data_IF_131452363544
#
_entry.id   IF_131452363544
#
_cell.length_a   1.000
_cell.length_b   1.000
_cell.length_c   1.000
_cell.angle_alpha   90.00
_cell.angle_beta   90.00
_cell.angle_gamma   90.00
#
_symmetry.space_group_name_H-M   'P 1'
#
loop_
_entity.id
_entity.type
_entity.pdbx_description
1 polymer ?
#
# COMPACT_ATOMS: atom_id res chain seq x y z
N UNK A 1 33.19 25.25 -52.02
CA UNK A 1 33.12 24.99 -50.24
C UNK A 1 31.99 25.59 -49.62
N UNK A 2 30.91 25.42 -49.13
CA UNK A 2 30.05 25.87 -48.48
C UNK A 2 30.42 25.22 -46.65
N UNK A 3 30.49 25.86 -46.04
CA UNK A 3 30.76 26.07 -44.64
C UNK A 3 29.15 25.53 -44.25
N UNK A 4 29.12 24.35 -43.31
CA UNK A 4 27.60 24.09 -42.62
C UNK A 4 28.06 24.52 -41.45
N UNK A 5 27.13 25.43 -41.11
CA UNK A 5 27.42 25.94 -39.48
C UNK A 5 26.56 24.75 -38.45
N UNK A 6 27.61 24.13 -37.81
CA UNK A 6 26.81 23.42 -36.81
C UNK A 6 26.56 24.16 -35.69
N UNK A 7 24.81 24.21 -35.70
CA UNK A 7 24.35 24.26 -34.08
C UNK A 7 24.50 24.37 -33.52
N UNK A 8 24.77 24.97 -32.38
CA UNK A 8 25.15 24.94 -30.94
C UNK A 8 24.59 24.04 -30.14
N UNK A 9 25.14 22.52 -29.42
CA UNK A 9 24.47 21.90 -28.64
C UNK A 9 23.34 22.12 -27.91
N UNK A 10 21.62 22.03 -27.91
CA UNK A 10 20.69 22.69 -27.00
C UNK A 10 21.21 21.82 -25.73
N UNK A 11 21.69 23.18 -24.68
CA UNK A 11 22.03 22.97 -23.23
C UNK A 11 20.74 21.85 -22.87
N UNK A 12 21.20 20.66 -22.45
CA UNK A 12 20.44 19.43 -22.11
C UNK A 12 19.59 19.82 -20.55
N UNK A 13 18.72 20.48 -20.55
CA UNK A 13 18.32 20.82 -18.95
C UNK A 13 17.90 19.34 -18.19
N UNK A 14 18.71 19.69 -17.12
CA UNK A 14 18.88 18.45 -16.37
C UNK A 14 17.21 18.16 -15.73
N UNK A 15 16.44 17.09 -16.80
CA UNK A 15 15.10 17.07 -16.64
C UNK A 15 15.33 15.88 -15.33
N UNK A 16 14.35 15.94 -14.03
CA UNK A 16 14.62 15.09 -13.28
C UNK A 16 13.86 13.76 -14.10
N UNK A 17 14.90 12.35 -14.00
CA UNK A 17 14.33 11.63 -14.63
C UNK A 17 13.14 10.54 -14.02
N UNK A 18 11.68 11.10 -14.34
CA UNK A 18 10.89 10.05 -13.61
C UNK A 18 10.60 9.04 -14.17
N UNK A 19 11.13 8.72 -15.20
CA UNK A 19 11.07 7.34 -15.47
C UNK A 19 12.08 6.29 -15.27
N UNK A 20 13.51 6.74 -14.62
CA UNK A 20 14.16 6.24 -13.85
C UNK A 20 14.06 6.07 -12.85
N UNK A 21 13.59 6.81 -11.67
CA UNK A 21 12.55 6.71 -10.53
C UNK A 21 11.61 5.92 -10.32
N UNK A 22 10.34 5.76 -11.37
CA UNK A 22 9.51 5.15 -11.46
C UNK A 22 10.00 3.37 -11.58
N UNK A 23 10.77 3.25 -12.24
CA UNK A 23 12.03 1.93 -12.79
C UNK A 23 12.00 1.41 -11.46
N UNK A 24 13.36 2.43 -10.78
CA UNK A 24 13.72 2.31 -9.29
C UNK A 24 12.80 1.95 -8.28
N UNK A 25 11.51 2.52 -8.38
CA UNK A 25 10.60 2.22 -7.41
C UNK A 25 9.57 0.72 -7.70
N UNK A 26 9.62 0.39 -8.56
CA UNK A 26 9.05 -0.96 -8.68
C UNK A 26 10.22 -2.02 -8.56
N UNK A 27 11.39 -1.99 -8.94
CA UNK A 27 12.24 -2.93 -8.28
C UNK A 27 12.30 -3.12 -6.93
N UNK A 28 12.65 -1.68 -6.28
CA UNK A 28 12.68 -1.64 -4.51
C UNK A 28 11.92 -1.89 -4.16
N UNK A 29 10.44 -1.50 -4.39
CA UNK A 29 9.22 -2.00 -3.90
C UNK A 29 9.11 -3.29 -3.60
N UNK A 30 9.22 -4.03 -5.13
CA UNK A 30 9.02 -5.08 -5.19
C UNK A 30 9.98 -6.77 -4.11
N UNK A 31 11.19 -5.77 -4.13
CA UNK A 31 12.01 -6.85 -3.39
C UNK A 31 11.86 -6.71 -2.04
N UNK A 32 11.16 -5.54 -1.17
CA UNK A 32 10.64 -5.26 0.19
C UNK A 32 9.31 -5.91 0.40
N UNK A 33 8.59 -5.87 -0.78
CA UNK A 33 7.10 -6.27 -0.53
C UNK A 33 7.50 -7.86 -0.44
N UNK A 34 8.37 -8.55 -1.13
CA UNK A 34 8.65 -9.72 -0.78
C UNK A 34 8.95 -9.82 0.66
N UNK A 35 9.56 -9.24 1.52
CA UNK A 35 10.00 -9.56 3.15
C UNK A 35 8.55 -9.44 3.67
N UNK A 36 7.95 -8.13 3.38
CA UNK A 36 6.87 -7.71 4.08
C UNK A 36 5.13 -8.73 4.16
N UNK A 37 5.55 -9.16 2.55
CA UNK A 37 4.26 -9.99 2.27
C UNK A 37 4.21 -11.57 3.32
N UNK A 38 5.77 -12.08 2.86
CA UNK A 38 5.83 -13.23 3.36
C UNK A 38 5.78 -13.29 5.32
N UNK A 39 6.12 -12.18 5.08
CA UNK A 39 6.27 -12.18 6.96
C UNK A 39 4.89 -12.21 7.62
N UNK A 40 4.07 -11.31 6.62
CA UNK A 40 2.27 -11.23 7.04
C UNK A 40 2.20 -12.39 6.40
N UNK A 41 2.20 -13.13 6.17
CA UNK A 41 1.27 -14.57 5.74
C UNK A 41 2.29 -15.35 6.61
N UNK A 42 3.53 -15.45 6.76
CA UNK A 42 3.66 -16.48 7.92
C UNK A 42 3.26 -16.39 9.46
N UNK A 43 3.00 -15.09 10.13
CA UNK A 43 2.45 -14.81 11.14
C UNK A 43 0.96 -15.20 11.38
N UNK A 44 0.71 -14.88 10.38
CA UNK A 44 -1.12 -15.13 10.23
C UNK A 44 -1.43 -16.55 9.81
N UNK A 45 -0.48 -17.37 9.71
CA UNK A 45 -1.23 -18.23 8.85
C UNK A 45 -0.34 -19.81 9.17
N UNK A 46 0.87 -19.79 10.10
CA UNK A 46 1.71 -20.48 9.92
C UNK A 46 2.52 -20.99 11.65
N UNK A 47 2.16 -19.37 12.61
CA UNK A 47 2.17 -19.64 13.98
C UNK A 47 0.68 -19.47 14.97
N UNK A 48 1.18 -20.17 15.87
CA UNK A 48 -0.03 -20.14 16.38
C UNK A 48 -1.29 -21.26 16.01
N UNK A 49 -2.36 -21.20 16.21
CA UNK A 49 -3.23 -22.32 14.89
C UNK A 49 -3.67 -22.00 13.76
N UNK A 50 -3.01 -20.79 13.14
CA UNK A 50 -3.19 -20.55 11.69
C UNK A 50 -4.57 -19.45 11.66
N UNK A 51 -4.84 -19.65 10.35
CA UNK A 51 -5.95 -19.16 10.01
C UNK A 51 -7.14 -19.61 11.03
N UNK A 52 -6.87 -20.37 11.79
CA UNK A 52 -8.40 -20.46 12.94
C UNK A 52 -8.35 -19.67 14.31
N UNK A 53 -7.01 -18.58 14.15
CA UNK A 53 -7.16 -17.85 15.40
C UNK A 53 -6.68 -16.12 14.81
N UNK A 54 -7.55 -16.33 13.78
CA UNK A 54 -7.20 -14.64 13.18
C UNK A 54 -8.76 -14.26 12.97
N UNK A 55 -9.52 -13.57 14.21
CA UNK A 55 -10.45 -13.36 14.55
C UNK A 55 -10.42 -11.80 14.92
N UNK A 56 -11.28 -10.33 15.61
CA UNK A 56 -11.20 -9.28 15.98
C UNK A 56 -10.37 -8.90 17.16
N UNK A 57 -9.83 -9.82 18.42
CA UNK A 57 -9.04 -10.13 19.30
C UNK A 57 -7.84 -10.03 18.70
N UNK A 58 -7.58 -10.97 18.08
CA UNK A 58 -5.96 -11.18 17.29
C UNK A 58 -5.78 -9.84 16.61
N UNK A 59 -6.41 -9.24 15.99
CA UNK A 59 -6.25 -7.73 15.03
C UNK A 59 -5.93 -7.22 15.95
N UNK A 60 -7.11 -6.53 16.87
CA UNK A 60 -6.84 -5.79 17.95
C UNK A 60 -4.99 -5.99 18.62
N UNK A 61 -4.66 -7.13 19.23
CA UNK A 61 -3.73 -7.71 19.37
C UNK A 61 -2.49 -7.09 18.76
N UNK A 62 -2.81 -7.25 17.36
CA UNK A 62 -1.42 -6.60 16.47
C UNK A 62 -1.73 -5.30 16.45
N UNK A 63 -2.79 -4.89 16.52
CA UNK A 63 -2.71 -3.08 16.57
C UNK A 63 -2.59 -2.70 17.68
N UNK A 64 -2.30 -3.03 18.74
CA UNK A 64 -1.82 -2.73 20.19
C UNK A 64 -0.30 -1.91 20.33
N UNK A 65 0.29 -2.39 18.84
CA UNK A 65 1.94 -1.96 18.81
C UNK A 65 2.23 -1.43 17.73
N UNK A 66 2.76 -0.30 18.05
CA UNK A 66 3.57 0.72 16.49
C UNK A 66 3.78 -0.24 15.22
N UNK A 67 4.59 -1.22 15.98
CA UNK A 67 5.13 -2.13 14.71
C UNK A 67 4.57 -2.66 13.62
N UNK A 68 3.44 -3.45 14.06
CA UNK A 68 2.47 -4.11 13.13
C UNK A 68 1.58 -3.00 12.25
N UNK A 69 1.23 -2.34 12.92
CA UNK A 69 0.53 -0.99 12.48
C UNK A 69 1.55 -0.30 11.14
N UNK A 70 2.62 0.04 11.56
CA UNK A 70 3.65 0.58 10.38
C UNK A 70 3.92 -0.63 9.47
N UNK A 71 4.32 -1.85 9.98
CA UNK A 71 4.42 -2.92 8.80
C UNK A 71 3.42 -3.04 8.09
N UNK A 72 1.81 -3.26 8.49
CA UNK A 72 0.71 -3.41 7.58
C UNK A 72 0.32 -2.40 6.77
N UNK A 73 0.54 -1.34 7.31
CA UNK A 73 0.67 0.26 6.44
C UNK A 73 1.63 0.27 5.12
N UNK A 74 3.22 0.30 5.36
CA UNK A 74 4.09 -0.23 4.90
C UNK A 74 3.68 -0.74 3.99
N UNK A 75 3.18 -2.19 4.03
CA UNK A 75 2.93 -2.91 3.08
C UNK A 75 1.68 -2.68 1.92
N UNK A 76 0.90 -1.95 2.96
CA UNK A 76 -0.67 -1.83 2.08
C UNK A 76 -0.01 -0.57 1.10
N UNK A 77 0.46 0.42 1.74
CA UNK A 77 0.81 1.69 0.32
C UNK A 77 1.85 0.83 -0.62
N UNK A 78 3.12 0.38 -0.54
CA UNK A 78 3.79 -0.35 -1.53
C UNK A 78 2.96 -1.66 -2.12
N UNK A 79 2.17 -2.35 -2.18
CA UNK A 79 1.53 -3.52 -2.89
C UNK A 79 0.57 -2.71 -3.62
N UNK A 80 -0.33 -1.87 -2.88
CA UNK A 80 -1.26 -1.17 -3.97
C UNK A 80 -0.48 0.11 -4.79
N UNK A 81 0.43 0.76 -4.71
CA UNK A 81 1.35 1.28 -5.45
C UNK A 81 2.22 1.05 -6.73
N UNK A 82 2.67 -0.37 -6.32
CA UNK A 82 3.12 -1.23 -7.02
C UNK A 82 1.89 -1.88 -8.29
N UNK A 83 1.75 -2.60 -7.62
CA UNK A 83 -0.18 -3.28 -7.92
C UNK A 83 -0.73 -2.42 -9.63
N UNK A 84 -1.00 -0.74 -9.07
CA UNK A 84 -1.38 -0.07 -10.01
C UNK A 84 -0.51 0.37 -10.89
N UNK A 85 0.47 0.12 -10.38
CA UNK A 85 1.75 1.09 -11.60
C UNK A 85 1.83 -0.43 -12.22
N UNK A 86 1.67 -1.31 -12.01
CA UNK A 86 2.24 -2.32 -12.93
C UNK A 86 0.74 -3.00 -13.99
N UNK A 87 -0.44 -2.90 -13.41
CA UNK A 87 -2.29 -2.65 -13.76
C UNK A 87 -1.69 -1.55 -15.08
N UNK A 88 -1.45 -0.70 -14.57
CA UNK A 88 -1.30 0.65 -15.89
C UNK A 88 -0.66 0.28 -16.95
N UNK A 89 0.89 -0.17 -16.68
CA UNK A 89 1.41 -1.21 -17.72
C UNK A 89 0.52 -1.84 -18.75
N UNK A 90 0.04 -2.77 -18.15
CA UNK A 90 -0.95 -4.08 -18.33
C UNK A 90 -2.08 -3.37 -19.33
N UNK A 91 -2.76 -2.07 -19.26
CA UNK A 91 -3.52 -1.55 -19.58
C UNK A 91 -3.49 -0.96 -20.69
N UNK A 92 -2.31 0.11 -20.71
CA UNK A 92 -1.43 0.33 -21.70
C UNK A 92 -1.33 -0.15 -22.90
N UNK A 93 -0.61 -1.41 -22.70
CA UNK A 93 -0.02 -2.74 -23.41
C UNK A 93 -1.11 -3.57 -24.24
N UNK A 94 -2.29 -3.78 -23.38
CA UNK A 94 -3.60 -4.53 -23.80
C UNK A 94 -4.75 -4.04 -24.49
N UNK A 95 -4.96 -2.83 -23.85
CA UNK A 95 -6.60 -1.45 -24.14
C UNK A 95 -6.10 -0.75 -25.37
N UNK A 96 -6.70 -1.46 -26.56
CA UNK A 96 -6.18 -0.66 -28.21
C UNK A 96 -7.31 0.46 -28.13
N UNK A 97 -8.73 0.66 -26.99
CA UNK A 97 -9.90 1.60 -27.28
C UNK A 97 -9.60 2.57 -26.62
N UNK A 98 -9.17 3.86 -26.88
CA UNK A 98 -8.46 4.76 -26.13
C UNK A 98 -9.28 5.65 -24.81
N UNK A 99 -10.79 5.62 -25.30
CA UNK A 99 -11.48 5.60 -24.08
C UNK A 99 -11.63 5.03 -22.95
N UNK A 100 -11.75 3.73 -23.24
CA UNK A 100 -11.56 2.64 -22.37
C UNK A 100 -10.45 2.61 -21.71
N UNK A 101 -9.48 2.70 -22.23
CA UNK A 101 -7.91 2.64 -21.55
C UNK A 101 -7.96 3.96 -20.85
N UNK A 102 -8.42 5.43 -20.96
CA UNK A 102 -7.90 6.15 -20.04
C UNK A 102 -8.82 6.16 -19.05
N UNK A 103 -10.68 5.41 -18.94
CA UNK A 103 -11.46 5.50 -18.08
C UNK A 103 -11.05 4.36 -16.73
N UNK A 104 -10.15 3.14 -17.53
CA UNK A 104 -9.63 2.14 -16.63
C UNK A 104 -8.35 2.24 -16.01
N UNK A 105 -7.63 3.33 -16.53
CA UNK A 105 -6.39 4.32 -15.36
C UNK A 105 -6.78 5.07 -14.67
N UNK A 106 -7.98 5.71 -14.68
CA UNK A 106 -8.51 6.71 -14.10
C UNK A 106 -9.71 5.81 -12.46
N UNK A 107 -9.92 4.52 -13.25
CA UNK A 107 -10.31 3.89 -12.27
C UNK A 107 -8.79 3.21 -11.52
N UNK A 108 -8.18 2.71 -11.54
CA UNK A 108 -7.66 1.98 -10.73
C UNK A 108 -6.12 2.89 -9.94
N UNK A 109 -6.51 4.13 -10.36
CA UNK A 109 -5.83 5.50 -9.59
C UNK A 109 -6.77 5.72 -8.40
N UNK A 110 -7.78 6.03 -8.75
CA UNK A 110 -9.19 6.18 -7.95
C UNK A 110 -9.04 4.91 -6.62
N UNK A 111 -9.11 3.34 -7.12
CA UNK A 111 -9.70 2.76 -6.51
C UNK A 111 -8.30 2.08 -5.36
N UNK A 112 -6.93 2.12 -6.13
CA UNK A 112 -6.06 2.21 -5.47
C UNK A 112 -5.71 3.50 -4.29
N UNK A 113 -6.05 4.76 -4.18
CA UNK A 113 -6.36 5.90 -3.72
C UNK A 113 -7.18 5.62 -2.44
N UNK A 114 -8.58 5.59 -3.15
CA UNK A 114 -9.24 5.00 -1.93
C UNK A 114 -9.06 3.86 -0.86
N UNK A 115 -8.68 2.76 -0.82
CA UNK A 115 -8.11 1.47 -0.41
C UNK A 115 -6.95 2.00 -0.09
N UNK A 116 -5.70 2.75 -0.74
CA UNK A 116 -5.05 3.04 0.43
C UNK A 116 -5.44 4.44 1.99
N UNK A 117 -6.05 5.30 1.63
CA UNK A 117 -6.65 6.41 2.57
C UNK A 117 -7.72 5.43 3.65
N UNK A 118 -8.29 4.65 2.83
CA UNK A 118 -9.38 3.89 3.91
C UNK A 118 -8.43 2.78 4.90
N UNK A 119 -7.45 1.97 4.27
CA UNK A 119 -7.01 1.28 4.84
C UNK A 119 -5.97 1.73 6.38
N UNK A 120 -5.26 3.18 5.53
CA UNK A 120 -4.41 3.73 6.50
C UNK A 120 -5.02 4.40 7.45
N UNK A 121 -6.49 5.20 7.23
CA UNK A 121 -7.52 5.02 8.64
C UNK A 121 -7.81 3.97 9.41
N UNK A 122 -8.12 2.84 9.06
CA UNK A 122 -8.69 1.71 9.70
C UNK A 122 -7.80 1.06 10.54
N UNK A 123 -6.33 1.23 10.06
CA UNK A 123 -5.05 0.87 11.04
C UNK A 123 -5.13 1.94 12.34
N UNK A 124 -4.42 3.17 11.74
CA UNK A 124 -4.62 4.68 12.89
C UNK A 124 -5.58 4.84 13.51
N UNK A 125 -6.76 4.47 13.24
CA UNK A 125 -8.29 4.76 13.73
C UNK A 125 -8.84 3.71 14.93
N UNK A 126 -8.48 2.50 14.61
CA UNK A 126 -8.51 1.42 15.20
C UNK A 126 -9.13 1.20 16.50
N UNK A 127 -9.74 1.29 17.66
CA UNK A 127 -10.51 1.26 18.64
C UNK A 127 -10.82 0.41 19.06
N UNK A 128 -10.29 -1.10 19.80
CA UNK A 128 -11.33 -2.59 20.30
C UNK A 128 -12.14 -1.92 21.10
N UNK A 129 -12.26 -0.58 21.81
CA UNK A 129 -13.43 0.21 22.94
C UNK A 129 -14.07 0.75 22.36
N UNK A 130 -14.33 1.41 21.32
CA UNK A 130 -15.27 1.86 20.91
C UNK A 130 -16.90 1.76 20.74
N UNK A 131 -17.82 2.10 21.07
CA UNK A 131 -18.95 1.44 21.71
C UNK A 131 -18.91 0.67 22.30
N UNK A 132 -18.14 -0.22 23.27
CA UNK A 132 -18.25 -1.40 24.26
C UNK A 132 -18.93 -0.72 25.80
N UNK A 133 -20.29 -1.30 26.04
CA UNK A 133 -21.15 -1.08 26.60
C UNK A 133 -21.40 -2.31 27.82
N UNK A 134 -21.31 -1.56 28.88
CA UNK A 134 -21.44 -2.73 30.46
C UNK A 134 -21.99 -4.30 29.60
N UNK A 135 -22.64 -4.39 29.04
CA UNK A 135 -23.11 -5.75 28.59
C UNK A 135 -22.65 -6.58 27.50
N UNK A 136 -21.17 -5.91 27.22
CA UNK A 136 -20.19 -6.21 26.23
C UNK A 136 -18.89 -6.91 27.01
N UNK A 137 -18.95 -8.29 26.06
CA UNK A 137 -17.67 -8.75 26.62
C UNK A 137 -16.61 -8.18 26.62
N UNK A 138 -16.20 -7.39 25.97
CA UNK A 138 -14.87 -6.83 26.06
C UNK A 138 -14.84 -5.97 27.28
N UNK A 139 -16.14 -5.32 27.99
CA UNK A 139 -15.90 -4.48 28.85
C UNK A 139 -14.82 -4.56 30.31
N UNK A 140 -14.81 -5.68 30.55
CA UNK A 140 -13.91 -5.28 31.66
C UNK A 140 -12.63 -4.94 31.46
N UNK A 141 -11.79 -5.81 30.40
CA UNK A 141 -10.69 -5.08 29.58
C UNK A 141 -10.52 -4.03 29.07
N UNK A 142 -11.59 -3.34 29.04
CA UNK A 142 -11.51 -1.73 27.91
C UNK A 142 -11.51 -0.99 29.29
N UNK A 143 -12.41 -1.42 30.30
CA UNK A 143 -12.02 -0.88 31.57
C UNK A 143 -10.61 -0.77 32.17
N UNK A 144 -9.86 -1.95 31.74
CA UNK A 144 -8.83 -2.02 32.77
C UNK A 144 -7.76 -1.35 31.73
N UNK A 145 -7.80 -0.69 30.72
CA UNK A 145 -6.72 0.13 29.68
C UNK A 145 -7.69 1.33 30.15
N UNK A 146 -8.49 1.56 30.24
CA UNK A 146 -8.66 3.13 30.62
C UNK A 146 -8.47 4.27 31.93
N UNK A 147 -8.14 2.80 32.74
CA UNK A 147 -7.56 3.15 33.66
C UNK A 147 -6.11 3.27 34.28
N UNK A 148 -5.48 3.06 33.42
CA UNK A 148 -3.80 2.51 33.16
C UNK A 148 -3.88 4.07 32.52
#
# INVERSE_FOLDING_TARGET
MTAQTVAAPARRQRRFNLEMWGWAFMRLSGVLLVILIFGHLFINLMVGEGIHALDFAFIAGKFATPFWQWWDVLMLWLALIHGANGMRTIVNDYVTNSTARKVLIWALGLAAGLLILLGTLVVFTFDPCLGVTESSTLWDTCQAVANR
#
